data_IF_417288300792
#
_entry.id   IF_417288300792
#
_cell.length_a   1.000
_cell.length_b   1.000
_cell.length_c   1.000
_cell.angle_alpha   90.00
_cell.angle_beta   90.00
_cell.angle_gamma   90.00
#
_symmetry.space_group_name_H-M   'P 1'
#
loop_
_entity.id
_entity.type
_entity.pdbx_description
1 polymer ?
#
# COMPACT_ATOMS: atom_id res chain seq x y z
N UNK A 1 -32.61 33.03 -3.75
CA UNK A 1 -32.16 31.96 -2.52
C UNK A 1 -30.45 31.52 -2.99
N UNK A 2 -29.49 32.40 -4.20
CA UNK A 2 -28.18 31.66 -4.15
C UNK A 2 -27.51 32.75 -4.14
N UNK A 3 -26.93 33.31 -3.14
CA UNK A 3 -26.33 34.48 -3.23
C UNK A 3 -24.78 34.13 -2.44
N UNK A 4 -24.31 32.43 -2.12
CA UNK A 4 -23.38 32.29 -1.01
C UNK A 4 -22.83 31.22 -1.43
N UNK A 5 -23.33 30.38 -1.83
CA UNK A 5 -23.04 28.55 -1.85
C UNK A 5 -21.90 28.56 -3.21
N UNK A 6 -20.81 28.89 -3.16
CA UNK A 6 -19.97 28.61 -4.18
C UNK A 6 -19.89 26.83 -5.02
N UNK A 7 -20.57 27.29 -6.23
CA UNK A 7 -20.73 25.76 -7.03
C UNK A 7 -19.69 24.95 -6.85
N UNK A 8 -19.32 23.75 -6.30
CA UNK A 8 -18.61 22.35 -5.80
C UNK A 8 -18.28 21.46 -7.80
N UNK A 9 -19.26 21.29 -8.27
CA UNK A 9 -19.38 20.56 -9.30
C UNK A 9 -20.01 20.97 -11.01
N UNK A 10 -19.98 22.42 -10.93
CA UNK A 10 -20.58 23.78 -11.91
C UNK A 10 -19.00 24.16 -12.22
N UNK A 11 -18.39 23.49 -13.25
CA UNK A 11 -17.19 24.62 -13.63
C UNK A 11 -17.26 25.18 -15.10
N UNK A 12 -16.24 26.07 -15.32
CA UNK A 12 -16.40 27.24 -16.27
C UNK A 12 -17.46 28.43 -16.29
N UNK A 13 -17.84 29.13 -17.36
CA UNK A 13 -18.71 29.53 -17.87
C UNK A 13 -20.01 28.64 -17.80
N UNK A 14 -21.17 29.34 -17.41
CA UNK A 14 -22.64 28.67 -17.75
C UNK A 14 -23.40 30.04 -17.98
N UNK A 15 -23.74 30.12 -19.21
CA UNK A 15 -25.30 31.47 -19.86
C UNK A 15 -26.08 30.58 -20.62
N UNK A 16 -27.21 30.90 -20.77
CA UNK A 16 -28.17 30.84 -21.18
C UNK A 16 -28.00 30.47 -22.85
N UNK A 17 -28.18 29.18 -23.51
CA UNK A 17 -28.02 28.99 -24.48
C UNK A 17 -26.88 28.31 -25.19
N UNK A 18 -25.52 28.53 -24.31
CA UNK A 18 -24.33 28.04 -24.50
C UNK A 18 -24.44 26.95 -23.90
N UNK A 19 -23.08 25.68 -23.67
CA UNK A 19 -22.82 24.69 -23.02
C UNK A 19 -22.68 25.49 -21.81
N UNK A 20 -23.01 24.19 -20.46
CA UNK A 20 -22.26 24.36 -19.54
C UNK A 20 -21.69 22.71 -18.97
N UNK A 21 -20.72 23.17 -17.95
CA UNK A 21 -19.79 22.20 -17.85
C UNK A 21 -20.33 21.46 -16.40
N UNK A 22 -20.23 20.38 -16.07
CA UNK A 22 -20.62 19.77 -14.65
C UNK A 22 -19.60 18.59 -13.96
N UNK A 23 -18.62 18.56 -13.45
CA UNK A 23 -17.78 17.71 -13.07
C UNK A 23 -18.30 16.51 -11.63
N UNK A 24 -18.77 15.28 -12.01
CA UNK A 24 -18.95 14.27 -10.61
C UNK A 24 -17.31 13.61 -11.10
N UNK A 25 -16.72 14.43 -10.20
CA UNK A 25 -15.33 13.97 -9.62
C UNK A 25 -15.07 13.69 -8.46
N UNK A 26 -16.12 12.65 -7.94
CA UNK A 26 -15.79 12.19 -6.56
C UNK A 26 -16.87 10.60 -6.84
N UNK A 27 -16.72 10.13 -5.72
CA UNK A 27 -17.40 8.85 -5.19
C UNK A 27 -18.81 9.02 -5.15
N UNK A 28 -19.72 7.88 -5.00
CA UNK A 28 -21.32 8.11 -5.31
C UNK A 28 -21.39 7.94 -4.05
N UNK A 29 -21.78 8.89 -3.30
CA UNK A 29 -22.17 8.64 -1.61
C UNK A 29 -23.73 9.78 -2.08
N UNK A 30 -24.34 9.38 -0.50
CA UNK A 30 -25.52 10.62 -0.15
C UNK A 30 -25.05 11.47 0.00
N UNK A 31 -23.88 12.32 0.09
CA UNK A 31 -24.09 13.85 0.13
C UNK A 31 -23.33 14.35 -1.28
N UNK A 32 -22.66 13.44 -1.75
CA UNK A 32 -22.01 14.23 -3.02
C UNK A 32 -23.16 14.15 -4.47
N UNK A 33 -24.15 13.20 -3.93
CA UNK A 33 -25.17 12.94 -5.17
C UNK A 33 -26.55 14.06 -4.39
N UNK A 34 -26.66 14.50 -3.63
CA UNK A 34 -27.26 15.50 -3.15
C UNK A 34 -27.40 17.20 -3.60
N UNK A 35 -25.63 17.28 -3.28
CA UNK A 35 -24.68 18.69 -3.71
C UNK A 35 -24.69 18.46 -5.57
N UNK A 36 -24.71 17.61 -5.56
CA UNK A 36 -24.73 17.22 -7.65
C UNK A 36 -26.11 17.56 -8.09
N UNK A 37 -27.19 16.76 -7.54
CA UNK A 37 -28.50 16.79 -8.36
C UNK A 37 -28.61 18.63 -8.24
N UNK A 38 -28.80 18.88 -6.82
CA UNK A 38 -28.99 20.18 -6.66
C UNK A 38 -28.71 21.21 -7.69
N UNK A 39 -26.94 21.29 -7.79
CA UNK A 39 -26.35 22.12 -9.20
C UNK A 39 -26.72 21.51 -10.69
N UNK A 40 -26.56 20.02 -10.28
CA UNK A 40 -27.59 19.93 -11.70
C UNK A 40 -28.81 20.47 -11.97
N UNK A 41 -29.94 20.93 -11.30
CA UNK A 41 -31.21 20.89 -10.74
C UNK A 41 -31.17 22.73 -11.15
N UNK A 42 -30.23 23.31 -10.97
CA UNK A 42 -29.96 24.89 -10.97
C UNK A 42 -29.27 25.11 -12.59
N UNK A 43 -28.32 23.94 -13.23
CA UNK A 43 -28.07 24.53 -14.59
C UNK A 43 -29.58 24.34 -15.05
N UNK A 44 -30.47 23.39 -15.12
CA UNK A 44 -31.45 22.85 -16.01
C UNK A 44 -32.46 24.31 -15.59
N UNK A 45 -32.93 23.94 -14.06
CA UNK A 45 -34.33 25.43 -13.93
C UNK A 45 -33.80 26.90 -14.04
N UNK A 46 -32.34 27.38 -13.89
CA UNK A 46 -31.88 28.81 -13.79
C UNK A 46 -30.93 29.29 -15.15
N UNK A 47 -30.09 28.47 -15.53
CA UNK A 47 -29.08 28.84 -16.81
C UNK A 47 -29.86 28.07 -17.86
N UNK A 48 -30.44 27.32 -18.08
CA UNK A 48 -30.56 26.38 -19.41
C UNK A 48 -29.74 26.74 -20.60
N UNK A 49 -28.89 25.96 -20.70
CA UNK A 49 -28.00 25.51 -21.08
C UNK A 49 -28.52 24.93 -22.67
N UNK A 50 -27.90 24.65 -23.64
CA UNK A 50 -28.00 24.31 -24.78
C UNK A 50 -27.70 22.62 -24.67
N UNK A 51 -26.50 22.38 -24.10
CA UNK A 51 -26.20 21.04 -23.86
C UNK A 51 -25.58 21.38 -22.51
N UNK A 52 -25.78 19.98 -21.72
CA UNK A 52 -25.00 19.91 -20.20
C UNK A 52 -24.12 19.04 -20.31
N UNK A 53 -22.68 19.39 -20.35
CA UNK A 53 -21.39 18.29 -20.36
C UNK A 53 -21.11 17.69 -19.20
N UNK A 54 -21.34 16.78 -18.81
CA UNK A 54 -21.14 15.77 -17.79
C UNK A 54 -19.92 15.20 -17.40
N UNK A 55 -18.74 15.61 -16.72
CA UNK A 55 -17.70 15.24 -17.00
C UNK A 55 -17.58 14.46 -15.56
N UNK A 56 -16.91 13.22 -15.92
CA UNK A 56 -17.38 11.92 -14.84
C UNK A 56 -15.66 11.13 -14.36
N UNK A 57 -15.35 11.00 -13.51
CA UNK A 57 -13.91 10.69 -12.72
C UNK A 57 -14.62 10.10 -11.38
N UNK A 58 -14.70 9.25 -11.57
CA UNK A 58 -15.74 8.39 -10.21
C UNK A 58 -15.34 7.11 -10.48
N UNK A 59 -15.05 6.31 -8.91
CA UNK A 59 -14.92 4.56 -8.68
C UNK A 59 -16.11 4.45 -8.91
N UNK A 60 -16.92 4.64 -8.70
CA UNK A 60 -18.37 4.22 -8.60
C UNK A 60 -18.85 4.55 -6.53
N UNK A 61 -19.87 3.74 -6.05
CA UNK A 61 -20.44 3.76 -4.68
C UNK A 61 -21.82 2.86 -4.83
N UNK A 62 -22.66 3.64 -3.73
CA UNK A 62 -23.65 3.26 -3.53
C UNK A 62 -24.93 3.37 -5.09
N UNK A 63 -25.73 2.21 -5.25
CA UNK A 63 -26.25 1.62 -6.24
C UNK A 63 -27.31 3.11 -5.88
N UNK A 64 -27.71 3.06 -4.93
CA UNK A 64 -29.33 3.35 -4.71
C UNK A 64 -29.17 4.98 -4.88
N UNK A 65 -28.09 5.55 -4.53
CA UNK A 65 -27.58 7.35 -4.71
C UNK A 65 -27.24 7.57 -6.39
N UNK A 66 -26.58 6.46 -6.69
CA UNK A 66 -26.08 6.88 -8.08
C UNK A 66 -27.25 6.37 -9.19
N UNK A 67 -28.56 5.50 -8.80
CA UNK A 67 -29.61 5.36 -9.66
C UNK A 67 -30.27 6.63 -9.54
N UNK A 68 -30.44 7.68 -8.27
CA UNK A 68 -31.06 8.80 -8.31
C UNK A 68 -30.31 9.96 -9.22
N UNK A 69 -29.24 9.56 -9.52
CA UNK A 69 -28.45 10.48 -11.12
C UNK A 69 -28.68 10.23 -12.10
N UNK A 70 -28.64 9.09 -12.02
CA UNK A 70 -28.73 8.15 -13.61
C UNK A 70 -30.16 8.24 -14.07
N UNK A 71 -31.16 8.35 -13.06
CA UNK A 71 -32.20 8.67 -13.44
C UNK A 71 -32.94 10.43 -13.61
N UNK A 72 -32.42 10.99 -12.86
CA UNK A 72 -31.79 12.32 -13.05
C UNK A 72 -31.16 13.37 -14.51
N UNK A 73 -30.36 12.52 -15.20
CA UNK A 73 -29.88 12.84 -16.42
C UNK A 73 -30.79 12.33 -17.53
N UNK A 74 -31.16 10.63 -17.25
CA UNK A 74 -32.11 10.27 -18.11
C UNK A 74 -33.96 11.63 -18.40
N UNK A 75 -34.12 11.64 -17.34
CA UNK A 75 -35.57 12.84 -17.45
C UNK A 75 -35.09 13.90 -18.12
N UNK A 76 -33.32 14.64 -18.19
CA UNK A 76 -33.62 16.13 -18.34
C UNK A 76 -34.22 16.06 -19.88
N UNK A 77 -34.45 16.92 -20.34
CA UNK A 77 -34.61 17.71 -21.55
C UNK A 77 -34.04 18.64 -22.20
N UNK A 78 -32.74 19.21 -21.26
CA UNK A 78 -31.51 19.52 -22.25
C UNK A 78 -30.76 18.74 -22.69
N UNK A 79 -30.00 18.30 -23.64
CA UNK A 79 -29.18 17.34 -24.46
C UNK A 79 -27.95 17.30 -23.38
N UNK A 80 -27.57 15.82 -22.65
CA UNK A 80 -26.08 15.65 -22.14
C UNK A 80 -25.53 14.69 -22.97
N UNK A 81 -24.49 15.55 -22.53
CA UNK A 81 -23.08 14.80 -22.93
C UNK A 81 -22.70 14.13 -21.85
N UNK A 82 -22.37 12.79 -21.46
CA UNK A 82 -21.25 12.28 -20.24
C UNK A 82 -20.09 11.84 -20.78
N UNK A 83 -18.53 12.53 -20.09
CA UNK A 83 -17.60 12.58 -20.77
C UNK A 83 -16.48 11.51 -19.97
N UNK A 84 -16.29 10.52 -19.79
CA UNK A 84 -15.37 9.72 -18.74
C UNK A 84 -14.49 10.56 -18.93
N UNK A 85 -13.80 11.39 -18.01
CA UNK A 85 -12.16 11.90 -18.10
C UNK A 85 -10.90 11.55 -17.67
N UNK A 86 -11.05 10.22 -17.30
CA UNK A 86 -10.08 8.93 -16.26
C UNK A 86 -11.11 7.72 -15.77
N UNK A 87 -11.90 7.69 -14.86
CA UNK A 87 -12.49 6.25 -14.83
C UNK A 87 -13.91 7.09 -14.69
N UNK A 88 -14.70 5.77 -15.49
CA UNK A 88 -16.17 5.46 -14.72
C UNK A 88 -15.97 4.23 -14.51
N UNK A 89 -16.15 3.74 -13.00
CA UNK A 89 -16.51 2.08 -12.42
C UNK A 89 -17.65 2.26 -11.86
N UNK A 90 -17.70 1.38 -11.93
CA UNK A 90 -18.97 0.98 -10.98
C UNK A 90 -19.95 1.49 -11.17
N UNK A 91 -20.78 2.29 -10.30
CA UNK A 91 -22.22 3.14 -10.38
C UNK A 91 -21.74 4.41 -11.33
N UNK A 92 -20.16 5.03 -11.22
CA UNK A 92 -19.67 5.78 -12.09
C UNK A 92 -20.03 5.39 -13.52
N UNK A 93 -19.96 3.91 -14.10
CA UNK A 93 -19.86 3.99 -15.64
C UNK A 93 -21.54 3.65 -15.79
N UNK A 94 -22.31 3.57 -14.75
CA UNK A 94 -24.12 3.84 -14.55
C UNK A 94 -24.04 5.27 -14.82
N UNK A 95 -23.67 5.79 -14.57
CA UNK A 95 -23.97 7.07 -14.21
C UNK A 95 -23.59 7.98 -15.52
N UNK A 96 -22.38 7.36 -16.33
CA UNK A 96 -21.53 7.75 -17.56
C UNK A 96 -22.71 7.42 -18.36
N UNK A 97 -23.27 6.32 -18.24
CA UNK A 97 -24.39 5.63 -19.35
C UNK A 97 -25.76 6.00 -19.29
N UNK A 98 -25.83 6.84 -18.85
CA UNK A 98 -27.66 7.61 -18.38
C UNK A 98 -27.44 8.78 -19.85
N UNK A 99 -26.12 9.52 -20.29
CA UNK A 99 -26.05 10.43 -21.16
C UNK A 99 -26.35 10.33 -22.45
N UNK A 100 -27.16 11.34 -23.06
CA UNK A 100 -27.56 11.31 -24.35
C UNK A 100 -26.28 10.94 -25.42
N UNK A 101 -25.09 11.19 -25.15
CA UNK A 101 -24.39 11.04 -25.81
C UNK A 101 -23.10 10.72 -25.08
N UNK A 102 -22.75 9.95 -25.38
CA UNK A 102 -21.11 8.79 -24.59
C UNK A 102 -19.68 9.28 -24.90
N UNK A 103 -18.83 9.87 -24.17
CA UNK A 103 -17.72 10.33 -24.75
C UNK A 103 -16.50 9.31 -24.05
N UNK A 104 -15.39 8.99 -24.44
CA UNK A 104 -14.15 8.52 -23.23
C UNK A 104 -12.91 9.01 -23.73
N UNK A 105 -12.24 9.80 -23.09
CA UNK A 105 -10.53 10.10 -23.30
C UNK A 105 -9.72 8.81 -23.77
N UNK A 106 -9.16 9.06 -24.66
CA UNK A 106 -8.27 7.57 -25.19
C UNK A 106 -7.32 7.22 -24.14
N UNK A 107 -7.15 7.63 -22.98
CA UNK A 107 -6.59 6.83 -21.93
C UNK A 107 -7.63 6.78 -20.38
N UNK A 108 -8.29 7.10 -20.63
CA UNK A 108 -9.54 6.72 -19.69
C UNK A 108 -9.83 5.16 -20.15
N UNK A 109 -10.40 4.53 -18.40
CA UNK A 109 -10.69 3.51 -18.39
C UNK A 109 -12.50 3.58 -17.98
N UNK A 110 -12.88 2.71 -18.18
CA UNK A 110 -14.28 1.96 -18.20
C UNK A 110 -14.40 0.59 -16.95
N UNK A 111 -14.65 0.36 -16.04
CA UNK A 111 -14.47 -0.71 -14.95
C UNK A 111 -16.31 -0.96 -14.88
N UNK A 112 -16.46 -1.88 -15.06
CA UNK A 112 -18.08 -2.44 -14.75
C UNK A 112 -17.85 -4.07 -14.15
N UNK A 113 -18.55 -3.99 -12.92
CA UNK A 113 -18.78 -5.38 -12.20
C UNK A 113 -19.90 -5.14 -11.50
N UNK A 114 -20.41 -6.62 -11.08
CA UNK A 114 -21.68 -6.78 -9.83
C UNK A 114 -21.72 -6.10 -8.67
N UNK A 115 -22.54 -5.92 -8.28
CA UNK A 115 -22.85 -4.52 -7.07
C UNK A 115 -22.77 -5.60 -5.98
N UNK A 116 -22.26 -5.32 -5.34
CA UNK A 116 -22.36 -6.38 -3.15
C UNK A 116 -22.07 -5.25 -2.52
N UNK A 117 -22.69 -5.57 -1.16
CA UNK A 117 -22.48 -5.13 -0.27
C UNK A 117 -21.50 -5.22 0.80
N UNK A 118 -20.49 -4.44 0.90
CA UNK A 118 -19.19 -4.30 2.02
C UNK A 118 -19.91 -4.44 3.73
N UNK A 119 -19.45 -5.73 4.13
CA UNK A 119 -19.73 -5.80 5.66
C UNK A 119 -18.14 -6.22 5.86
N UNK A 120 -18.33 -5.37 7.01
CA UNK A 120 -16.50 -5.34 7.36
C UNK A 120 -15.52 -5.65 6.77
N UNK A 121 -15.88 -5.01 5.68
CA UNK A 121 -14.40 -5.29 4.25
C UNK A 121 -14.18 -6.46 3.75
N UNK A 122 -15.53 -7.20 4.05
CA UNK A 122 -15.90 -8.42 3.01
C UNK A 122 -17.13 -8.23 2.06
N UNK A 123 -16.66 -8.72 0.79
CA UNK A 123 -18.07 -8.60 -0.28
C UNK A 123 -18.84 -9.41 -0.17
N UNK A 124 -20.39 -9.51 0.44
CA UNK A 124 -21.66 -10.33 0.87
C UNK A 124 -22.30 -9.91 -0.80
N UNK A 125 -23.24 -11.15 -0.94
CA UNK A 125 -24.36 -11.03 -1.97
C UNK A 125 -25.39 -12.03 -1.30
N UNK A 126 -26.28 -10.87 -1.49
CA UNK A 126 -27.81 -11.25 -0.65
C UNK A 126 -29.13 -11.38 -2.08
N UNK A 127 -29.82 -11.44 -1.73
CA UNK A 127 -31.05 -11.16 -2.22
C UNK A 127 -31.37 -9.67 -2.86
N UNK A 128 -30.74 -8.55 -2.17
CA UNK A 128 -31.23 -7.53 -2.68
C UNK A 128 -29.71 -7.01 -3.94
N UNK A 129 -28.51 -7.08 -3.58
CA UNK A 129 -27.46 -7.21 -4.95
C UNK A 129 -27.84 -7.97 -5.94
N UNK A 130 -28.80 -9.29 -5.83
CA UNK A 130 -29.21 -9.71 -7.10
C UNK A 130 -30.44 -9.09 -7.73
N UNK A 131 -31.04 -8.49 -6.95
CA UNK A 131 -32.16 -7.81 -7.58
C UNK A 131 -31.33 -6.03 -8.56
N UNK A 132 -30.50 -5.79 -7.66
CA UNK A 132 -29.53 -4.76 -8.15
C UNK A 132 -28.80 -5.29 -9.73
N UNK A 133 -28.41 -6.51 -9.88
CA UNK A 133 -27.43 -6.84 -10.52
C UNK A 133 -28.44 -7.07 -11.81
N UNK A 134 -29.79 -7.61 -11.18
CA UNK A 134 -30.36 -7.84 -12.96
C UNK A 134 -30.63 -6.18 -13.20
N UNK A 135 -30.88 -5.25 -12.34
CA UNK A 135 -31.41 -4.27 -12.92
C UNK A 135 -30.40 -2.88 -13.50
N UNK A 136 -28.77 -3.20 -13.12
CA UNK A 136 -28.05 -3.03 -13.64
C UNK A 136 -27.67 -3.52 -15.49
N UNK A 137 -27.81 -4.90 -15.22
CA UNK A 137 -27.74 -5.74 -16.36
C UNK A 137 -28.53 -4.94 -17.56
N UNK A 138 -30.10 -4.88 -17.16
CA UNK A 138 -30.36 -4.19 -17.98
C UNK A 138 -30.59 -2.87 -18.37
N UNK A 139 -30.01 -2.40 -17.61
CA UNK A 139 -29.23 -0.98 -18.25
C UNK A 139 -28.20 -1.10 -19.31
N UNK A 140 -27.19 -1.63 -19.10
CA UNK A 140 -26.13 -1.87 -20.15
C UNK A 140 -26.75 -2.16 -21.15
N UNK A 141 -27.46 -3.60 -21.31
CA UNK A 141 -28.16 -4.42 -22.10
C UNK A 141 -28.78 -3.62 -23.39
N UNK A 142 -29.77 -2.55 -22.44
CA UNK A 142 -30.25 -1.76 -23.57
C UNK A 142 -29.99 -0.46 -23.98
N UNK A 143 -29.00 0.39 -23.54
CA UNK A 143 -27.65 1.22 -23.53
C UNK A 143 -27.26 0.97 -25.06
N UNK A 144 -26.38 -0.27 -24.86
CA UNK A 144 -25.11 -1.19 -25.79
C UNK A 144 -25.79 -1.89 -26.70
N UNK A 145 -27.08 -2.13 -26.58
CA UNK A 145 -27.42 -3.41 -27.59
C UNK A 145 -26.57 -4.69 -27.25
N UNK A 146 -25.90 -4.73 -26.01
CA UNK A 146 -25.18 -6.44 -26.18
C UNK A 146 -26.19 -7.22 -25.38
N UNK A 147 -26.01 -8.40 -25.82
CA UNK A 147 -26.67 -9.29 -25.08
C UNK A 147 -26.02 -9.97 -23.33
N UNK A 148 -27.22 -10.30 -23.16
CA UNK A 148 -27.07 -10.51 -21.53
C UNK A 148 -26.39 -11.31 -21.20
N UNK A 149 -25.39 -12.07 -21.83
CA UNK A 149 -24.55 -13.08 -21.49
C UNK A 149 -22.87 -12.17 -21.35
N UNK A 150 -22.96 -11.62 -22.94
CA UNK A 150 -21.96 -10.84 -23.02
C UNK A 150 -21.71 -10.05 -21.55
N UNK A 151 -22.95 -8.56 -21.29
CA UNK A 151 -22.58 -8.19 -19.84
C UNK A 151 -22.24 -8.59 -18.73
N UNK A 152 -23.20 -9.87 -18.58
CA UNK A 152 -22.92 -10.57 -17.80
C UNK A 152 -21.39 -11.45 -17.31
N UNK A 153 -20.62 -11.70 -18.37
CA UNK A 153 -19.66 -11.64 -18.39
C UNK A 153 -18.65 -10.44 -18.03
N UNK A 154 -18.97 -9.33 -18.66
CA UNK A 154 -18.09 -8.00 -18.35
C UNK A 154 -18.30 -7.93 -16.74
N UNK A 155 -19.56 -7.72 -16.55
CA UNK A 155 -19.72 -7.67 -14.83
C UNK A 155 -19.15 -8.42 -14.04
N UNK A 156 -19.04 -10.35 -14.32
CA UNK A 156 -18.16 -10.97 -13.53
C UNK A 156 -17.01 -10.62 -13.77
N UNK A 157 -15.97 -10.55 -14.70
CA UNK A 157 -14.72 -10.23 -14.89
C UNK A 157 -13.98 -11.92 -15.50
N UNK A 158 -12.72 -12.14 -15.50
CA UNK A 158 -12.12 -12.92 -15.44
C UNK A 158 -11.88 -13.73 -13.89
N UNK A 159 -11.41 -15.33 -14.03
CA UNK A 159 -11.47 -15.60 -12.75
C UNK A 159 -10.69 -15.26 -11.95
N UNK A 160 -10.97 -15.04 -10.69
CA UNK A 160 -10.44 -14.08 -9.52
C UNK A 160 -10.42 -12.78 -9.78
N UNK A 161 -11.20 -12.41 -11.22
CA UNK A 161 -10.86 -10.81 -10.93
C UNK A 161 -12.68 -9.90 -10.46
N UNK A 162 -12.76 -8.77 -10.11
CA UNK A 162 -13.58 -8.40 -9.48
C UNK A 162 -14.59 -7.85 -10.87
N UNK A 163 -14.97 -7.93 -11.78
CA UNK A 163 -15.39 -7.37 -13.01
C UNK A 163 -14.31 -7.30 -14.01
N UNK A 164 -14.47 -6.39 -15.03
CA UNK A 164 -14.09 -5.80 -16.33
C UNK A 164 -13.34 -4.82 -16.32
N UNK A 165 -12.48 -4.28 -16.43
CA UNK A 165 -12.00 -2.64 -16.74
C UNK A 165 -11.26 -2.82 -18.30
N UNK A 166 -12.12 -1.88 -19.11
CA UNK A 166 -11.98 -1.75 -20.56
C UNK A 166 -11.27 -0.56 -20.62
N UNK A 167 -10.29 -0.50 -21.26
CA UNK A 167 -9.45 0.65 -22.41
C UNK A 167 -10.61 1.35 -22.88
N UNK A 168 -10.53 2.67 -23.47
CA UNK A 168 -10.97 3.59 -24.22
C UNK A 168 -11.63 2.79 -25.50
N UNK A 169 -10.10 2.12 -26.44
CA UNK A 169 -10.02 1.23 -27.07
C UNK A 169 -11.04 -0.26 -27.29
N UNK A 170 -10.98 -0.84 -26.31
CA UNK A 170 -11.67 -1.86 -25.90
C UNK A 170 -13.30 -1.52 -25.46
N UNK A 171 -13.64 -0.32 -24.85
CA UNK A 171 -14.79 0.23 -25.13
C UNK A 171 -15.36 0.23 -26.30
N UNK A 172 -14.76 0.95 -27.34
CA UNK A 172 -14.88 1.21 -28.42
C UNK A 172 -15.22 -0.33 -29.34
N UNK A 173 -14.39 -1.40 -29.41
CA UNK A 173 -14.75 -2.70 -29.54
C UNK A 173 -15.76 -2.88 -29.55
N UNK A 174 -15.75 -3.34 -28.24
CA UNK A 174 -17.78 -3.49 -27.63
C UNK A 174 -18.91 -3.10 -27.74
N UNK A 175 -18.53 -1.79 -28.23
CA UNK A 175 -19.85 -0.89 -28.46
C UNK A 175 -20.26 -0.10 -27.41
N UNK A 176 -19.20 0.01 -26.38
CA UNK A 176 -19.50 1.06 -25.58
C UNK A 176 -19.96 2.46 -25.96
N UNK A 177 -18.80 3.03 -26.60
CA UNK A 177 -18.41 4.25 -27.41
C UNK A 177 -18.15 4.23 -28.77
N UNK A 178 -18.72 5.64 -29.54
CA UNK A 178 -18.44 5.69 -31.01
C UNK A 178 -17.13 6.08 -31.24
N UNK A 179 -16.59 5.77 -32.37
CA UNK A 179 -15.16 5.76 -32.45
C UNK A 179 -15.08 7.62 -32.54
N UNK A 180 -16.07 8.27 -32.87
CA UNK A 180 -15.51 9.48 -32.98
C UNK A 180 -16.29 10.36 -31.55
N UNK A 181 -16.49 9.73 -30.91
CA UNK A 181 -16.72 9.92 -29.13
C UNK A 181 -15.61 9.76 -28.66
N UNK A 182 -14.77 9.31 -29.05
CA UNK A 182 -13.09 9.07 -28.97
C UNK A 182 -12.70 10.36 -28.59
N UNK A 183 -12.06 11.27 -27.45
CA UNK A 183 -11.51 12.14 -27.13
C UNK A 183 -10.18 11.86 -27.59
N UNK A 184 -8.85 12.00 -28.53
CA UNK A 184 -7.39 11.71 -28.49
C UNK A 184 -7.33 13.07 -27.32
N UNK A 185 -6.05 12.55 -26.75
CA UNK A 185 -5.15 13.28 -25.80
C UNK A 185 -3.64 13.62 -26.35
N UNK A 186 -2.69 14.30 -25.57
CA UNK A 186 -1.60 14.84 -26.25
C UNK A 186 -0.62 13.14 -25.89
N UNK A 187 -0.35 12.84 -26.60
CA UNK A 187 1.02 11.13 -26.60
C UNK A 187 1.65 11.19 -24.93
N UNK A 188 2.23 12.41 -24.83
CA UNK A 188 3.16 12.43 -23.21
C UNK A 188 1.89 12.49 -22.08
N UNK A 189 0.84 12.66 -22.34
CA UNK A 189 0.34 12.40 -20.88
C UNK A 189 -0.60 11.09 -21.42
N UNK A 190 -0.99 9.98 -22.10
CA UNK A 190 -1.21 9.25 -22.27
C UNK A 190 -0.23 7.86 -21.69
N UNK A 191 1.67 8.13 -22.50
CA UNK A 191 2.96 7.46 -22.49
C UNK A 191 2.90 7.48 -20.53
N UNK A 192 2.79 8.84 -19.75
CA UNK A 192 2.56 8.85 -18.56
C UNK A 192 1.44 8.08 -17.33
N UNK A 193 0.16 7.87 -18.06
CA UNK A 193 -0.78 7.44 -17.74
C UNK A 193 -0.51 6.17 -17.65
N UNK A 194 -0.16 5.52 -18.52
CA UNK A 194 0.04 4.34 -18.93
C UNK A 194 0.93 3.24 -18.63
N UNK A 195 2.34 4.19 -18.44
CA UNK A 195 3.24 3.71 -17.69
C UNK A 195 2.65 3.69 -15.59
N UNK A 196 1.98 4.70 -15.73
CA UNK A 196 1.49 4.81 -14.06
C UNK A 196 0.78 3.77 -13.85
N UNK A 197 -0.13 2.94 -14.71
CA UNK A 197 -1.04 1.90 -14.50
C UNK A 197 -0.74 0.82 -14.14
N UNK A 198 0.56 0.29 -15.60
CA UNK A 198 1.25 -0.37 -15.71
C UNK A 198 1.32 -1.76 -14.68
N UNK A 199 1.37 -1.25 -13.23
CA UNK A 199 1.74 -2.04 -11.70
C UNK A 199 0.85 -2.23 -11.35
N UNK A 200 -0.29 -1.68 -11.34
CA UNK A 200 -1.44 -1.21 -10.37
C UNK A 200 -2.91 -1.96 -10.81
N UNK A 201 -3.50 -3.14 -10.29
CA UNK A 201 -5.10 -2.91 -10.14
C UNK A 201 -5.58 -2.57 -9.50
N UNK A 202 -5.25 -2.07 -8.37
CA UNK A 202 -5.95 -1.59 -7.44
C UNK A 202 -6.73 -0.22 -7.92
N UNK A 203 -8.08 -0.08 -7.50
CA UNK A 203 -9.18 1.04 -7.72
C UNK A 203 -8.85 2.56 -7.29
N UNK A 204 -8.35 2.46 -5.63
CA UNK A 204 -7.65 3.73 -5.04
C UNK A 204 -6.37 3.76 -5.75
N UNK A 205 -5.27 3.15 -6.12
CA UNK A 205 -4.11 3.49 -7.11
C UNK A 205 -4.62 3.88 -8.17
N UNK A 206 -5.19 3.77 -8.82
CA UNK A 206 -5.72 3.84 -10.31
C UNK A 206 -6.31 5.23 -9.76
N UNK A 207 -7.38 5.68 -9.10
CA UNK A 207 -8.00 6.91 -8.80
C UNK A 207 -7.39 8.15 -8.56
N UNK A 208 -5.86 7.48 -7.80
CA UNK A 208 -5.00 8.45 -7.13
C UNK A 208 -4.14 8.40 -8.29
N UNK A 209 -3.79 8.16 -9.28
CA UNK A 209 -2.96 8.40 -10.65
C UNK A 209 -3.46 9.39 -11.04
N UNK A 210 -4.94 8.96 -11.54
CA UNK A 210 -6.03 10.13 -12.28
C UNK A 210 -6.05 11.48 -11.77
N UNK A 211 -6.02 11.50 -10.56
CA UNK A 211 -6.41 12.37 -9.88
C UNK A 211 -4.88 13.56 -9.92
N UNK A 212 -4.19 12.64 -10.69
CA UNK A 212 -2.95 13.84 -10.96
C UNK A 212 -2.56 14.48 -12.42
N UNK A 213 -3.61 13.42 -12.93
CA UNK A 213 -3.56 14.10 -14.60
C UNK A 213 -5.26 14.22 -14.49
N UNK A 214 -6.06 14.44 -14.04
CA UNK A 214 -7.50 14.77 -14.40
C UNK A 214 -7.24 16.38 -15.02
N UNK A 215 -7.58 17.02 -16.01
CA UNK A 215 -7.83 18.14 -16.49
C UNK A 215 -8.42 19.37 -15.14
N UNK A 216 -7.67 20.33 -15.13
CA UNK A 216 -8.03 21.16 -13.92
C UNK A 216 -8.69 22.26 -14.66
N UNK A 217 -10.44 21.52 -14.98
CA UNK A 217 -11.59 22.83 -15.61
C UNK A 217 -11.40 24.20 -14.56
N UNK A 218 -11.05 25.34 -15.11
CA UNK A 218 -10.76 26.57 -14.01
C UNK A 218 -12.23 26.64 -13.03
N UNK A 219 -11.84 27.35 -12.41
CA UNK A 219 -12.76 27.30 -10.89
C UNK A 219 -13.52 28.69 -11.61
N UNK A 220 -14.92 28.34 -11.30
CA UNK A 220 -16.08 29.26 -12.04
C UNK A 220 -15.59 30.94 -11.94
N UNK A 221 -15.44 31.11 -13.01
CA UNK A 221 -14.77 32.75 -13.68
C UNK A 221 -16.26 32.76 -14.33
N UNK A 222 -16.96 33.46 -12.76
CA UNK A 222 -18.91 34.33 -14.22
C UNK A 222 -18.40 34.76 -15.24
N UNK A 223 -18.38 34.54 -16.13
CA UNK A 223 -17.82 35.16 -17.53
C UNK A 223 -18.55 36.04 -17.79
N UNK A 224 -17.71 37.32 -17.60
CA UNK A 224 -17.65 38.49 -17.54
C UNK A 224 -17.77 39.29 -19.02
N UNK A 225 -18.62 38.19 -20.28
CA UNK A 225 -18.61 38.63 -21.43
C UNK A 225 -19.79 39.11 -21.85
N UNK A 226 -20.85 39.50 -20.91
CA UNK A 226 -21.69 39.87 -21.35
C UNK A 226 -22.46 41.01 -20.60
N UNK A 227 -21.42 41.60 -20.17
CA UNK A 227 -21.24 43.16 -18.93
C UNK A 227 -21.44 44.50 -20.00
N UNK A 228 -20.10 44.01 -20.82
CA UNK A 228 -19.69 45.17 -21.27
C UNK A 228 -20.41 45.57 -22.45
N UNK A 229 -21.41 44.89 -23.23
CA UNK A 229 -21.85 45.69 -24.65
C UNK A 229 -23.29 46.55 -24.09
N UNK A 230 -23.61 46.89 -23.16
CA UNK A 230 -24.71 47.76 -22.91
C UNK A 230 -24.51 48.81 -21.89
N UNK A 231 -23.56 50.11 -21.91
CA UNK A 231 -22.83 50.86 -20.62
C UNK A 231 -23.74 51.95 -21.22
N UNK A 232 -24.34 52.09 -21.90
CA UNK A 232 -24.82 53.54 -22.14
C UNK A 232 -26.56 53.76 -22.21
N UNK A 233 -27.06 53.31 -21.34
CA UNK A 233 -28.27 53.21 -21.62
C UNK A 233 -28.73 53.25 -19.84
N UNK A 234 -28.23 53.11 -18.75
CA UNK A 234 -29.08 53.13 -17.31
C UNK A 234 -29.04 54.14 -16.59
N UNK A 235 -30.95 53.64 -16.38
CA UNK A 235 -31.36 54.81 -15.80
C UNK A 235 -30.99 54.71 -14.26
N UNK A 236 -31.54 55.88 -13.99
CA UNK A 236 -31.16 56.62 -12.27
C UNK A 236 -31.81 55.48 -10.90
N UNK A 237 -32.75 54.26 -11.89
CA UNK A 237 -33.21 53.88 -11.24
C UNK A 237 -32.70 52.69 -10.43
N UNK A 238 -31.78 52.24 -11.81
CA UNK A 238 -31.18 50.84 -11.68
C UNK A 238 -29.76 51.34 -11.19
N UNK A 239 -29.37 52.32 -11.08
CA UNK A 239 -27.72 52.98 -10.29
C UNK A 239 -28.11 53.09 -8.97
N UNK A 240 -29.35 53.27 -8.38
CA UNK A 240 -29.91 53.33 -7.25
C UNK A 240 -29.91 51.90 -7.23
N UNK A 241 -30.33 51.25 -7.42
CA UNK A 241 -30.79 49.18 -6.93
C UNK A 241 -28.99 48.84 -6.91
N UNK A 242 -27.91 49.06 -7.82
CA UNK A 242 -27.03 48.73 -7.94
C UNK A 242 -26.17 49.18 -6.92
N UNK A 243 -26.50 50.59 -6.84
CA UNK A 243 -25.53 51.34 -5.02
C UNK A 243 -26.01 50.36 -4.01
N UNK A 244 -27.43 50.17 -4.12
CA UNK A 244 -27.82 49.70 -2.58
C UNK A 244 -27.41 48.58 -2.42
N UNK A 245 -26.94 47.48 -3.32
CA UNK A 245 -26.15 46.14 -3.32
C UNK A 245 -24.96 46.33 -2.85
N UNK A 246 -23.70 47.56 -2.44
CA UNK A 246 -23.65 47.89 -2.33
C UNK A 246 -23.66 48.67 -0.67
N UNK A 247 -24.68 48.70 -0.60
CA UNK A 247 -24.88 49.58 0.74
C UNK A 247 -24.53 51.14 0.33
N UNK A 248 -23.92 51.55 -0.67
CA UNK A 248 -24.36 52.67 -1.26
C UNK A 248 -25.30 53.45 -1.66
N UNK A 249 -26.21 54.91 -0.67
CA UNK A 249 -27.44 55.39 -0.76
C UNK A 249 -27.36 56.80 -1.01
N UNK A 250 -28.22 57.62 -1.60
CA UNK A 250 -28.51 59.33 -1.78
C UNK A 250 -27.78 59.44 -2.54
N UNK A 251 -27.11 60.56 -2.24
CA UNK A 251 -25.96 60.61 -2.96
C UNK A 251 -24.74 60.02 -3.66
N UNK A 252 -24.77 59.17 -3.07
CA UNK A 252 -23.09 58.45 -2.82
C UNK A 252 -23.55 57.42 -4.04
N UNK A 253 -24.67 57.30 -4.48
CA UNK A 253 -25.53 56.04 -5.19
C UNK A 253 -25.01 56.65 -6.65
N UNK A 254 -23.22 57.36 -7.31
CA UNK A 254 -23.34 57.06 -8.44
C UNK A 254 -22.43 56.23 -9.26
N UNK A 255 -22.05 56.08 -10.58
CA UNK A 255 -21.71 55.14 -11.35
C UNK A 255 -20.05 55.08 -10.83
N UNK A 256 -19.50 56.23 -10.49
CA UNK A 256 -18.13 55.93 -9.72
C UNK A 256 -17.89 55.51 -8.41
N UNK A 257 -18.51 55.44 -6.98
CA UNK A 257 -18.64 55.01 -6.27
C UNK A 257 -18.78 53.37 -6.07
N UNK A 258 -19.81 53.07 -7.55
CA UNK A 258 -20.08 51.81 -7.39
C UNK A 258 -18.77 50.74 -8.14
N UNK A 259 -18.23 51.72 -9.12
CA UNK A 259 -16.98 51.16 -9.73
C UNK A 259 -15.76 51.33 -9.11
N UNK A 260 -15.39 52.23 -8.01
CA UNK A 260 -14.49 52.37 -7.14
C UNK A 260 -14.83 50.77 -5.77
N UNK A 261 -15.78 50.48 -5.56
CA UNK A 261 -16.48 49.41 -4.62
C UNK A 261 -15.96 48.24 -5.68
N UNK A 262 -16.05 47.83 -6.51
CA UNK A 262 -15.61 47.17 -7.61
C UNK A 262 -14.15 46.85 -7.40
N UNK A 263 -13.60 47.53 -7.86
CA UNK A 263 -12.30 47.30 -8.20
C UNK A 263 -11.89 47.23 -6.25
N UNK A 264 -11.64 48.04 -5.63
CA UNK A 264 -11.61 47.50 -3.96
C UNK A 264 -12.22 46.27 -4.03
N UNK A 265 -13.38 45.20 -4.23
CA UNK A 265 -14.00 44.14 -4.18
C UNK A 265 -12.66 43.34 -5.02
N UNK A 266 -12.76 43.34 -6.19
CA UNK A 266 -11.20 42.63 -7.25
C UNK A 266 -10.07 42.56 -6.72
N UNK A 267 -9.72 44.09 -6.24
CA UNK A 267 -7.93 43.60 -5.18
C UNK A 267 -8.17 42.51 -4.13
N UNK A 268 -9.54 42.48 -3.62
CA UNK A 268 -9.59 41.61 -2.34
C UNK A 268 -9.74 39.98 -3.10
N UNK A 269 -10.51 40.16 -3.94
CA UNK A 269 -10.13 38.80 -4.72
C UNK A 269 -9.23 37.94 -5.16
N UNK A 270 -8.27 39.23 -5.96
CA UNK A 270 -6.80 38.44 -6.37
C UNK A 270 -5.66 38.44 -5.32
N UNK A 271 -6.22 39.31 -4.36
CA UNK A 271 -5.55 38.69 -2.67
C UNK A 271 -5.80 37.24 -2.40
N UNK A 272 -7.07 37.36 -2.59
CA UNK A 272 -7.11 35.69 -1.96
C UNK A 272 -7.13 34.63 -2.62
N UNK A 273 -6.65 34.82 -3.87
CA UNK A 273 -6.88 33.82 -4.50
C UNK A 273 -4.72 33.54 -5.05
N UNK A 274 -3.96 34.55 -5.03
CA UNK A 274 -3.00 34.47 -4.24
C UNK A 274 -2.16 33.68 -3.24
N UNK A 275 -3.19 34.05 -1.96
CA UNK A 275 -2.93 33.11 -0.92
C UNK A 275 -3.52 31.40 -0.69
N UNK A 276 -4.85 31.49 -1.77
CA UNK A 276 -4.97 30.02 -1.86
C UNK A 276 -3.86 29.38 -3.21
N UNK A 277 -3.31 29.94 -3.81
CA UNK A 277 -2.40 29.57 -4.95
C UNK A 277 -1.20 29.20 -3.64
N UNK A 278 -0.68 30.08 -2.73
CA UNK A 278 0.54 30.02 -1.73
C UNK A 278 -0.28 28.68 -0.97
N UNK A 279 -1.45 28.47 -0.37
CA UNK A 279 -1.82 27.16 0.28
C UNK A 279 -1.94 25.90 -0.50
N UNK A 280 -1.90 25.91 -1.20
CA UNK A 280 -1.61 25.27 -2.70
C UNK A 280 -0.38 24.37 -2.29
N UNK A 281 0.68 25.48 -3.13
CA UNK A 281 2.02 25.05 -3.51
C UNK A 281 2.26 24.78 -1.98
N UNK A 282 2.01 24.62 -0.13
CA UNK A 282 2.53 24.56 0.57
C UNK A 282 2.17 23.16 0.84
N UNK A 283 0.41 23.42 0.66
CA UNK A 283 0.35 21.55 0.87
C UNK A 283 1.13 20.52 0.23
N UNK A 284 1.12 21.24 -1.44
CA UNK A 284 1.84 19.79 -2.29
C UNK A 284 3.61 19.73 -1.23
N UNK A 285 4.33 20.18 -1.30
CA UNK A 285 4.95 20.57 0.05
C UNK A 285 5.36 19.96 1.10
N UNK A 286 3.90 19.89 1.88
CA UNK A 286 4.23 18.70 3.00
C UNK A 286 3.71 17.72 2.78
N UNK A 287 2.87 17.06 1.78
CA UNK A 287 2.21 16.28 1.11
C UNK A 287 4.15 15.43 0.62
N UNK A 288 4.86 16.22 -0.26
CA UNK A 288 6.55 15.36 -0.33
C UNK A 288 6.91 15.05 0.73
N UNK A 289 6.98 16.31 1.46
CA UNK A 289 8.04 15.96 3.05
C UNK A 289 7.49 14.44 3.84
N UNK A 290 5.96 14.58 3.80
CA UNK A 290 5.51 13.23 4.63
C UNK A 290 6.04 11.87 3.90
N UNK A 291 6.04 11.91 2.40
CA UNK A 291 6.57 10.59 1.56
C UNK A 291 8.10 10.60 1.70
N UNK A 292 8.93 11.23 1.51
CA UNK A 292 10.33 11.38 2.08
C UNK A 292 10.08 10.91 3.62
N UNK A 293 9.60 11.56 4.97
CA UNK A 293 9.57 10.75 6.01
C UNK A 293 9.14 9.42 6.23
N UNK A 294 8.22 9.24 5.85
CA UNK A 294 7.60 7.48 5.06
C UNK A 294 8.84 6.69 5.17
N UNK A 295 9.53 6.80 4.27
CA UNK A 295 10.53 6.37 3.75
C UNK A 295 11.47 6.14 4.14
N UNK A 296 12.54 7.14 5.22
CA UNK A 296 13.27 7.68 6.07
C UNK A 296 13.18 6.94 7.30
N UNK A 297 11.74 6.64 7.30
CA UNK A 297 11.45 5.94 8.93
C UNK A 297 11.09 4.35 8.38
N UNK A 298 10.90 4.05 7.13
CA UNK A 298 11.11 2.64 6.93
C UNK A 298 12.57 2.25 6.74
N UNK A 299 13.60 2.87 5.99
CA UNK A 299 14.80 2.98 6.27
C UNK A 299 15.59 2.74 7.43
N UNK A 300 14.77 3.45 8.49
CA UNK A 300 15.29 3.37 10.22
C UNK A 300 15.00 1.78 9.97
N UNK A 301 13.84 1.17 10.04
CA UNK A 301 13.35 0.56 10.88
C UNK A 301 14.35 -0.92 10.17
N UNK A 302 14.46 -0.95 8.68
CA UNK A 302 14.90 -1.98 8.24
C UNK A 302 16.43 -1.89 8.67
N UNK A 303 17.50 -0.69 8.81
CA UNK A 303 18.69 -0.66 9.35
C UNK A 303 18.87 -1.57 10.94
N UNK A 304 17.18 -1.18 11.84
CA UNK A 304 17.18 -1.70 12.91
C UNK A 304 17.22 -2.91 13.06
N UNK A 305 16.36 -3.37 11.93
CA UNK A 305 16.41 -4.91 11.85
C UNK A 305 17.61 -5.57 11.63
N UNK A 306 18.57 -5.02 10.55
CA UNK A 306 19.92 -5.73 9.86
C UNK A 306 20.60 -5.04 11.11
N UNK A 307 21.05 -4.44 11.72
CA UNK A 307 21.61 -4.36 13.10
C UNK A 307 21.50 -5.27 14.31
N UNK A 308 20.35 -5.61 14.50
CA UNK A 308 19.64 -6.54 15.40
C UNK A 308 20.50 -8.16 15.06
N UNK A 309 20.02 -7.97 13.70
CA UNK A 309 20.83 -9.48 12.90
C UNK A 309 22.36 -9.62 13.14
N UNK A 310 23.02 -8.41 13.40
CA UNK A 310 24.41 -8.11 13.14
C UNK A 310 24.82 -9.18 14.30
N UNK A 311 24.44 -8.12 15.45
CA UNK A 311 24.39 -8.50 17.04
C UNK A 311 24.45 -9.79 17.24
N UNK A 312 23.62 -10.21 17.16
CA UNK A 312 22.80 -11.94 16.97
C UNK A 312 23.87 -13.10 16.74
N UNK A 313 24.31 -12.39 14.88
CA UNK A 313 25.74 -13.28 14.80
C UNK A 313 26.78 -13.13 15.30
N UNK A 314 27.27 -11.82 15.57
CA UNK A 314 28.22 -11.84 16.21
C UNK A 314 28.64 -12.34 17.49
N UNK A 315 27.45 -11.98 18.27
CA UNK A 315 27.31 -13.23 19.52
C UNK A 315 27.43 -14.73 19.61
N UNK A 316 27.04 -14.86 18.26
CA UNK A 316 27.38 -16.40 17.86
C UNK A 316 28.99 -16.95 17.73
N UNK A 317 29.37 -15.93 16.74
CA UNK A 317 30.70 -16.34 17.08
C UNK A 317 31.53 -16.16 17.92
N UNK A 318 31.38 -15.02 19.09
CA UNK A 318 32.04 -14.96 19.96
C UNK A 318 32.24 -16.22 21.15
N UNK A 319 30.76 -16.57 21.44
CA UNK A 319 30.56 -17.99 21.83
C UNK A 319 31.15 -18.89 21.23
N UNK A 320 30.87 -19.05 20.05
CA UNK A 320 31.83 -20.09 19.13
C UNK A 320 33.40 -19.80 19.27
N UNK A 321 34.00 -18.80 19.22
CA UNK A 321 35.30 -18.51 19.29
C UNK A 321 35.82 -18.87 20.77
N UNK A 322 35.04 -18.16 21.92
CA UNK A 322 35.81 -18.72 23.68
C UNK A 322 35.42 -20.00 23.41
N UNK A 323 34.20 -21.02 23.26
CA UNK A 323 34.44 -22.40 23.08
C UNK A 323 35.37 -23.06 22.13
N UNK A 324 36.17 -22.59 21.73
CA UNK A 324 36.97 -23.03 20.83
C UNK A 324 38.83 -22.77 21.58
N UNK A 325 38.92 -21.71 21.99
CA UNK A 325 40.02 -21.57 23.09
C UNK A 325 40.05 -22.09 23.95
N UNK A 326 38.90 -22.44 25.09
CA UNK A 326 38.65 -23.23 25.69
C UNK A 326 38.67 -24.78 25.43
N UNK A 327 38.38 -25.14 24.76
CA UNK A 327 39.17 -26.58 23.96
C UNK A 327 40.07 -26.31 23.98
N UNK A 328 41.04 -25.80 23.38
CA UNK A 328 42.35 -25.82 23.10
C UNK A 328 43.14 -25.19 24.59
N UNK A 329 42.84 -24.76 25.52
CA UNK A 329 43.33 -25.10 26.61
C UNK A 329 43.05 -26.14 27.11
N UNK A 330 41.95 -26.98 27.56
CA UNK A 330 41.64 -28.75 28.01
C UNK A 330 42.38 -29.15 27.26
N UNK A 331 42.70 -29.11 25.66
CA UNK A 331 43.22 -29.88 24.84
C UNK A 331 45.05 -29.80 25.71
N UNK A 332 45.44 -28.55 25.70
CA UNK A 332 47.08 -28.27 26.18
C UNK A 332 47.10 -29.16 27.30
N UNK A 333 46.35 -28.77 28.46
CA UNK A 333 46.63 -29.18 29.94
C UNK A 333 46.59 -30.42 29.90
N UNK A 334 45.14 -31.29 29.35
CA UNK A 334 44.86 -32.53 29.46
C UNK A 334 46.63 -33.49 28.56
N UNK A 335 46.63 -33.00 27.21
CA UNK A 335 48.30 -33.44 26.87
C UNK A 335 48.89 -33.21 28.25
N UNK A 336 49.68 -32.45 28.30
CA UNK A 336 50.48 -32.00 29.64
C UNK A 336 50.26 -33.58 30.79
N UNK A 337 48.68 -33.46 31.02
CA UNK A 337 48.58 -34.38 32.27
C UNK A 337 48.97 -35.90 31.54
N UNK A 338 48.90 -36.37 30.32
CA UNK A 338 48.97 -37.67 30.14
C UNK A 338 50.46 -38.17 29.59
N UNK A 339 50.77 -36.39 29.50
CA UNK A 339 52.67 -37.19 28.95
C UNK A 339 53.20 -36.97 30.41
N UNK A 340 52.50 -37.05 31.55
CA UNK A 340 52.97 -37.09 32.58
C UNK A 340 53.86 -35.74 32.67
N UNK A 341 53.99 -34.55 32.68
CA UNK A 341 54.68 -33.44 32.78
C UNK A 341 54.28 -32.76 33.97
N UNK A 342 52.82 -32.65 34.03
CA UNK A 342 52.05 -32.36 35.69
C UNK A 342 51.17 -33.09 35.95
N UNK A 343 51.05 -33.14 37.40
CA UNK A 343 50.14 -33.56 38.03
C UNK A 343 48.60 -33.41 37.69
N UNK A 344 47.63 -34.57 38.12
CA UNK A 344 45.82 -34.04 37.87
C UNK A 344 45.55 -33.38 38.85
N UNK A 345 45.64 -32.94 39.79
CA UNK A 345 45.76 -32.26 41.47
C UNK A 345 46.21 -30.55 40.73
N UNK A 346 47.25 -30.46 39.83
CA UNK A 346 47.12 -29.17 39.25
C UNK A 346 46.74 -28.43 38.34
N UNK A 347 45.52 -29.29 37.81
CA UNK A 347 45.13 -29.20 36.80
C UNK A 347 44.62 -27.66 36.60
N UNK A 348 43.48 -27.15 37.39
CA UNK A 348 43.11 -26.06 37.74
C UNK A 348 44.12 -24.93 37.21
N UNK A 349 45.36 -25.26 37.86
CA UNK A 349 46.08 -23.73 38.01
C UNK A 349 46.67 -23.67 36.78
N UNK A 350 47.07 -24.61 36.27
CA UNK A 350 47.26 -24.83 34.46
C UNK A 350 46.40 -24.29 34.03
N UNK A 351 45.26 -24.62 34.08
CA UNK A 351 43.73 -24.18 32.70
C UNK A 351 43.49 -22.49 33.14
N UNK A 352 43.60 -21.78 34.42
CA UNK A 352 43.70 -20.78 34.66
C UNK A 352 45.33 -20.14 34.05
N UNK A 353 46.66 -20.05 34.02
CA UNK A 353 47.35 -19.78 33.52
C UNK A 353 47.44 -19.91 31.97
N UNK A 354 46.75 -20.80 31.36
CA UNK A 354 46.11 -20.62 30.13
C UNK A 354 44.96 -20.36 29.59
N UNK A 355 44.14 -19.65 30.07
CA UNK A 355 43.66 -18.60 30.21
C UNK A 355 43.87 -17.36 30.30
N UNK A 356 44.68 -16.78 31.18
CA UNK A 356 45.49 -15.69 31.39
C UNK A 356 46.39 -15.27 30.14
N UNK A 357 47.25 -16.00 29.58
CA UNK A 357 48.01 -16.50 28.17
C UNK A 357 48.57 -18.15 28.33
N UNK A 358 47.65 -17.81 26.67
CA UNK A 358 47.80 -19.32 26.29
C UNK A 358 49.36 -19.53 25.83
N UNK A 359 49.70 -18.68 25.20
CA UNK A 359 51.37 -18.82 24.45
C UNK A 359 52.80 -18.74 25.61
N UNK A 360 51.88 -18.41 26.61
CA UNK A 360 53.22 -18.25 28.06
C UNK A 360 53.18 -19.25 28.77
N UNK A 361 51.89 -20.56 28.77
CA UNK A 361 51.20 -21.79 29.04
C UNK A 361 51.71 -22.94 28.18
N UNK A 362 51.65 -22.58 27.12
CA UNK A 362 52.18 -23.49 25.95
C UNK A 362 53.46 -23.89 26.31
N UNK A 363 54.38 -22.46 26.30
CA UNK A 363 55.87 -22.41 26.94
C UNK A 363 56.40 -23.40 27.78
N UNK A 364 55.98 -22.39 28.91
CA UNK A 364 56.06 -23.43 30.09
C UNK A 364 55.70 -24.82 30.46
N UNK A 365 54.54 -25.34 29.43
CA UNK A 365 54.51 -26.67 29.96
C UNK A 365 54.98 -27.39 28.60
N UNK A 366 55.50 -26.90 27.67
CA UNK A 366 56.83 -27.65 27.21
C UNK A 366 58.01 -28.01 27.11
N UNK A 367 58.66 -27.07 28.37
CA UNK A 367 59.87 -27.16 29.33
C UNK A 367 59.54 -27.88 30.38
N UNK A 368 59.08 -28.07 30.79
CA UNK A 368 58.92 -29.35 31.99
C UNK A 368 58.80 -30.60 31.38
N UNK A 369 60.00 -31.40 32.21
CA UNK A 369 60.50 -32.65 31.68
C UNK A 369 59.59 -33.55 32.15
N UNK A 370 59.26 -34.31 31.48
CA UNK A 370 57.91 -35.75 31.94
C UNK A 370 58.88 -36.02 33.40
N UNK A 371 57.73 -36.39 34.26
CA UNK A 371 58.27 -37.49 35.33
C UNK A 371 58.24 -38.92 34.92
N UNK A 372 59.14 -39.79 35.67
CA UNK A 372 59.23 -40.85 35.35
C UNK A 372 57.76 -41.50 36.24
N UNK A 373 57.11 -42.45 34.87
CA UNK A 373 55.72 -42.62 35.47
C UNK A 373 56.16 -43.98 36.81
N UNK A 374 56.70 -43.65 37.59
CA UNK A 374 56.67 -44.27 38.70
C UNK A 374 55.40 -44.99 39.81
N UNK A 375 54.30 -44.42 39.71
CA UNK A 375 52.77 -45.02 40.06
C UNK A 375 52.50 -46.03 39.22
N UNK A 376 52.68 -46.08 37.83
CA UNK A 376 52.05 -47.08 36.54
C UNK A 376 53.26 -48.15 36.79
N UNK A 377 54.38 -47.24 36.96
CA UNK A 377 55.65 -48.83 36.88
C UNK A 377 55.51 -49.69 38.35
N UNK A 378 55.13 -48.75 39.10
CA UNK A 378 54.86 -49.52 40.21
C UNK A 378 53.68 -50.54 40.70
N UNK A 379 52.73 -50.10 39.63
CA UNK A 379 51.05 -50.42 39.78
C UNK A 379 51.65 -51.86 39.08
N UNK A 380 51.91 -51.52 37.67
CA UNK A 380 52.32 -52.93 36.92
C UNK A 380 53.21 -53.75 37.40
N UNK A 381 54.54 -53.46 38.20
CA UNK A 381 55.00 -54.11 38.72
C UNK A 381 54.94 -54.92 39.96
N UNK A 382 53.61 -53.85 41.13
CA UNK A 382 52.68 -54.97 41.65
C UNK A 382 51.85 -55.82 41.15
N UNK A 383 50.79 -55.77 39.54
CA UNK A 383 50.18 -56.80 39.36
C UNK A 383 50.99 -58.27 38.70
N UNK A 384 52.50 -57.56 38.32
CA UNK A 384 53.56 -59.17 37.24
C UNK A 384 53.41 -59.45 38.54
N UNK A 385 53.89 -58.78 39.91
CA UNK A 385 54.05 -59.47 40.83
C UNK A 385 53.27 -60.32 41.99
N UNK A 386 51.64 -59.60 41.45
CA UNK A 386 50.50 -61.00 41.90
C UNK A 386 50.22 -61.67 40.98
N UNK A 387 50.77 -62.04 39.82
CA UNK A 387 50.59 -63.21 38.56
C UNK A 387 51.71 -63.98 39.11
N UNK A 388 52.87 -63.58 39.10
CA UNK A 388 54.18 -64.42 39.77
C UNK A 388 54.13 -65.25 40.68
N UNK A 389 53.52 -64.81 41.81
CA UNK A 389 53.23 -65.16 43.62
C UNK A 389 52.61 -65.90 44.24
N UNK A 390 52.06 -66.64 43.41
CA UNK A 390 50.57 -67.16 43.63
C UNK A 390 50.98 -69.07 42.98
N UNK A 391 51.53 -69.65 43.53
CA UNK A 391 51.40 -71.07 43.83
C UNK A 391 51.60 -71.53 44.97
N UNK A 392 49.93 -71.73 45.51
CA UNK A 392 49.51 -71.90 46.66
C UNK A 392 49.73 -72.45 47.11
N UNK A 393 50.31 -73.04 48.53
CA UNK A 393 51.15 -74.10 49.14
C UNK A 393 50.65 -75.54 48.81
N UNK A 394 49.47 -75.76 48.65
CA UNK A 394 48.16 -76.68 48.38
C UNK A 394 49.24 -77.61 46.74
N UNK A 395 49.16 -76.63 46.04
CA UNK A 395 49.76 -76.70 44.63
C UNK A 395 51.01 -77.32 44.34
N UNK A 396 52.32 -76.80 45.70
CA UNK A 396 53.46 -77.71 45.95
C UNK A 396 53.15 -78.80 46.06
N UNK A 397 52.40 -78.96 47.54
CA UNK A 397 52.12 -79.95 47.94
C UNK A 397 51.63 -81.11 47.44
N UNK A 398 50.73 -80.98 46.32
CA UNK A 398 50.05 -81.70 44.91
C UNK A 398 51.25 -82.15 44.64
N UNK A 399 51.98 -80.98 43.45
CA UNK A 399 53.02 -81.20 42.75
C UNK A 399 53.89 -82.44 43.49
N UNK A 400 54.38 -82.46 44.39
CA UNK A 400 54.76 -83.22 45.37
C UNK A 400 54.19 -84.79 45.80
N UNK A 401 53.10 -84.75 45.86
CA UNK A 401 52.59 -85.86 45.81
C UNK A 401 52.08 -86.73 44.23
N UNK A 402 51.86 -85.90 43.34
CA UNK A 402 52.43 -86.79 41.93
C UNK A 402 53.14 -87.58 42.01
N UNK A 403 54.21 -86.16 42.43
CA UNK A 403 56.20 -87.25 42.45
C UNK A 403 56.71 -88.37 42.70
N UNK A 404 55.73 -88.74 44.18
CA UNK A 404 55.94 -89.71 44.95
C UNK A 404 55.31 -90.67 44.47
N UNK A 405 53.74 -90.88 44.44
CA UNK A 405 52.38 -91.61 44.12
C UNK A 405 52.51 -91.86 42.57
N UNK A 406 52.60 -91.23 41.70
CA UNK A 406 52.33 -91.07 40.52
C UNK A 406 50.73 -90.85 39.96
N UNK A 407 50.92 -89.90 38.56
CA UNK A 407 49.57 -89.29 38.41
C UNK A 407 48.30 -89.75 38.32
N UNK A 408 48.10 -91.52 38.40
CA UNK A 408 46.87 -92.11 38.40
C UNK A 408 46.62 -92.62 39.93
N UNK A 409 47.16 -92.23 40.79
CA UNK A 409 46.89 -92.43 42.32
C UNK A 409 45.69 -92.12 42.98
N UNK A 410 44.79 -93.12 43.17
CA UNK A 410 43.59 -92.82 43.69
C UNK A 410 43.75 -92.71 45.05
N UNK A 411 43.52 -92.33 46.21
CA UNK A 411 43.17 -92.53 48.01
C UNK A 411 41.88 -93.71 47.33
N UNK A 412 42.08 -94.20 48.26
CA UNK A 412 40.54 -95.09 48.32
C UNK A 412 39.52 -94.46 49.80
N UNK A 413 38.33 -94.35 49.33
CA UNK A 413 37.32 -94.02 50.27
C UNK A 413 36.75 -94.92 51.10
N UNK A 414 36.61 -94.79 52.29
CA UNK A 414 36.23 -95.69 53.21
C UNK A 414 34.70 -95.45 52.72
N UNK A 415 34.31 -96.78 53.19
CA UNK A 415 32.48 -97.09 52.78
C UNK A 415 31.59 -96.39 54.23
#
# INVERSE_FOLDING_TARGET
MAKNKEFKFIKGAYCAGAPADICYYTDVDYWSVQEFLWEFDYLVNYVNPSVIRIHINSVGGSVIEGMSVFSKIMDCKIRTECINDALAASMGSIIWAAGDELFMKDYALLMIHNPFCDANGEKQYNQATEAFTQQLKTIYVKRFGLSEEEVENIMNGQEGEDGTFLTAAQALEKGFVDAEHIIETPKAVKDQIQAALKNTKDIGQIKAIYGLVAPTLPSTTINEQNITSNSNTMDKTEITVFAALFGLTGEKATVESISAKINELKAKADKTEAIQKALDEKTAQLATANAELTGAKTSISNLTADLTKAKDALKVYQEAEAKAQENKINALVDKAIKDCKISKDDREDYVKMAQSDFALAERILAKIPARDNLGQIISQANQDTAKDGLQTEEQKVQAKVEDVVGKDFKFKTLD
#
